data_IF_288773796539
#
_entry.id   IF_288773796539
#
_cell.length_a   1.000
_cell.length_b   1.000
_cell.length_c   1.000
_cell.angle_alpha   90.00
_cell.angle_beta   90.00
_cell.angle_gamma   90.00
#
_symmetry.space_group_name_H-M   'P 1'
#
loop_
_entity.id
_entity.type
_entity.pdbx_description
1 polymer ?
#
# COMPACT_ATOMS: atom_id res chain seq x y z
N UNK A 1 -21.58 -9.70 -5.79
CA UNK A 1 -22.39 -9.37 -4.92
C UNK A 1 -21.26 -9.22 -4.04
N UNK A 2 -21.43 -8.26 -2.80
CA UNK A 2 -20.69 -8.41 -1.58
C UNK A 2 -21.24 -9.37 -1.28
N UNK A 3 -21.02 -10.27 -0.51
CA UNK A 3 -21.54 -11.48 0.42
C UNK A 3 -21.27 -10.76 1.96
N UNK A 4 -22.60 -10.95 3.15
CA UNK A 4 -22.12 -10.93 4.44
C UNK A 4 -20.77 -11.85 5.16
N UNK A 5 -20.26 -10.86 5.49
CA UNK A 5 -18.66 -12.22 6.17
C UNK A 5 -17.78 -12.02 5.07
N UNK A 6 -17.59 -11.51 4.08
CA UNK A 6 -16.29 -11.47 3.37
C UNK A 6 -15.39 -10.65 3.74
N UNK A 7 -14.35 -10.66 3.60
CA UNK A 7 -12.97 -9.71 4.04
C UNK A 7 -12.23 -9.09 2.58
N UNK A 8 -12.56 -7.89 2.96
CA UNK A 8 -12.15 -7.03 1.48
C UNK A 8 -10.86 -6.78 2.08
N UNK A 9 -10.16 -6.22 1.15
CA UNK A 9 -8.74 -4.71 1.52
C UNK A 9 -9.40 -3.68 0.96
N UNK A 10 -8.98 -2.70 1.67
CA UNK A 10 -8.72 -1.37 1.45
C UNK A 10 -7.77 -0.85 1.56
N UNK A 11 -7.97 0.48 0.34
CA UNK A 11 -6.61 0.73 -0.35
C UNK A 11 -6.51 2.51 -0.55
N UNK A 12 -5.45 3.08 -0.10
CA UNK A 12 -5.41 4.69 -0.09
C UNK A 12 -4.66 4.90 -1.56
N UNK A 13 -5.65 5.43 -2.22
CA UNK A 13 -4.78 6.02 -4.11
C UNK A 13 -4.58 7.00 -4.24
N UNK A 14 -3.24 7.52 -4.35
CA UNK A 14 -2.52 8.48 -4.68
C UNK A 14 -2.45 8.63 -6.28
N UNK A 15 -2.01 9.46 -6.80
CA UNK A 15 -1.42 10.22 -8.13
C UNK A 15 -0.03 10.26 -7.56
N UNK A 16 0.89 9.69 -8.63
CA UNK A 16 2.15 10.26 -8.71
C UNK A 16 2.72 10.79 -10.21
N UNK A 17 3.68 11.18 -10.57
CA UNK A 17 4.04 11.70 -11.86
C UNK A 17 4.26 10.42 -12.47
N UNK A 18 4.26 9.08 -12.16
CA UNK A 18 4.15 7.82 -12.75
C UNK A 18 3.28 7.18 -12.64
N UNK A 19 1.66 7.56 -12.51
CA UNK A 19 0.81 7.34 -12.37
C UNK A 19 0.61 6.61 -10.86
N UNK A 20 -0.94 6.00 -10.26
CA UNK A 20 -1.27 5.34 -9.57
C UNK A 20 -0.57 4.88 -8.60
N UNK A 21 -0.32 5.41 -7.23
CA UNK A 21 0.15 4.59 -5.93
C UNK A 21 -0.64 4.47 -5.22
N UNK A 22 -0.87 3.22 -4.33
CA UNK A 22 -1.85 1.84 -4.20
C UNK A 22 -1.60 1.40 -2.65
N UNK A 23 -1.63 2.25 -1.59
CA UNK A 23 -1.23 1.92 -0.01
C UNK A 23 -1.94 1.33 0.53
N UNK A 24 -1.84 0.27 1.40
CA UNK A 24 -2.61 -0.60 1.98
C UNK A 24 -2.91 0.33 3.52
N UNK A 25 -4.72 0.67 3.35
CA UNK A 25 -4.81 1.28 4.13
C UNK A 25 -6.11 0.71 5.34
N UNK A 26 -5.96 -0.78 5.26
CA UNK A 26 -6.95 -1.59 6.30
C UNK A 26 -8.13 -2.39 5.86
N UNK A 27 -8.75 -3.11 6.50
CA UNK A 27 -9.65 -4.31 5.84
C UNK A 27 -10.77 -3.67 5.75
N UNK A 28 -11.95 -4.09 5.35
CA UNK A 28 -12.80 -4.00 5.47
C UNK A 28 -13.92 -5.97 5.58
N UNK A 29 -15.14 -5.59 5.88
CA UNK A 29 -16.42 -6.33 6.06
C UNK A 29 -17.76 -6.04 5.92
N UNK A 30 -18.27 -7.22 5.29
CA UNK A 30 -19.53 -6.66 4.65
C UNK A 30 -20.56 -6.66 5.82
N UNK A 31 -21.86 -6.35 6.23
CA UNK A 31 -22.76 -6.70 7.34
C UNK A 31 -23.89 -7.20 6.87
N UNK A 32 -24.31 -7.86 7.83
CA UNK A 32 -25.86 -8.94 7.09
C UNK A 32 -26.62 -8.00 6.65
N UNK A 33 -26.91 -6.58 7.36
CA UNK A 33 -27.88 -5.13 6.19
C UNK A 33 -26.73 -4.79 5.19
N UNK A 34 -25.76 -5.85 4.29
CA UNK A 34 -24.88 -5.18 3.00
C UNK A 34 -24.27 -4.16 3.31
N UNK A 35 -24.25 -3.05 4.53
CA UNK A 35 -23.37 -2.17 4.84
C UNK A 35 -21.87 -2.77 5.02
N UNK A 36 -21.14 -2.13 4.76
CA UNK A 36 -19.72 -2.08 4.88
C UNK A 36 -19.15 -1.45 6.13
N UNK A 37 -18.19 -1.75 6.85
CA UNK A 37 -17.86 -1.29 8.47
C UNK A 37 -15.99 -1.46 7.43
N UNK A 38 -15.76 -0.48 7.69
CA UNK A 38 -14.00 -0.22 7.68
C UNK A 38 -13.32 0.13 8.54
N UNK A 39 -12.04 -0.42 8.54
CA UNK A 39 -11.12 -0.46 9.91
C UNK A 39 -9.62 -0.02 9.00
N UNK A 40 -9.56 1.63 9.56
CA UNK A 40 -8.20 2.14 8.81
C UNK A 40 -7.30 1.77 9.85
N UNK A 41 -5.78 1.05 9.15
CA UNK A 41 -4.77 1.19 10.15
C UNK A 41 -3.51 2.87 9.60
N UNK A 42 -4.26 3.66 8.58
CA UNK A 42 -3.73 4.95 8.78
C UNK A 42 -4.96 5.85 7.95
N UNK A 43 -4.83 7.25 8.12
CA UNK A 43 -5.48 7.85 7.28
C UNK A 43 -5.30 8.12 5.72
N UNK A 44 -6.64 8.38 5.27
CA UNK A 44 -6.09 8.70 3.40
C UNK A 44 -5.81 10.02 3.58
N UNK A 45 -4.34 10.50 3.17
CA UNK A 45 -4.35 11.70 3.11
C UNK A 45 -5.29 12.53 1.68
N UNK A 46 -5.24 11.81 0.73
CA UNK A 46 -6.22 12.74 -0.30
C UNK A 46 -7.15 11.53 -0.51
N UNK A 47 -8.20 11.62 0.59
CA UNK A 47 -9.56 11.17 0.44
C UNK A 47 -10.33 9.97 -0.23
N UNK A 48 -9.01 9.66 -0.82
CA UNK A 48 -9.62 8.51 -1.62
C UNK A 48 -9.18 7.14 -1.22
N UNK A 49 -10.35 6.34 -0.88
CA UNK A 49 -10.40 5.08 -0.42
C UNK A 49 -10.80 4.06 -2.09
N UNK A 50 -9.85 2.44 -2.05
CA UNK A 50 -10.81 1.90 -2.98
C UNK A 50 -10.84 -0.31 -2.23
N UNK A 51 -11.88 -0.18 -1.65
CA UNK A 51 -12.07 -1.16 -1.21
C UNK A 51 -12.41 -2.73 -2.54
N UNK A 52 -11.59 -3.35 -2.06
CA UNK A 52 -11.68 -4.56 -3.07
C UNK A 52 -11.71 -5.88 -2.27
N UNK A 53 -11.81 -7.27 -3.23
CA UNK A 53 -11.62 -8.51 -2.65
C UNK A 53 -10.32 -8.73 -2.42
N UNK A 54 -10.14 -9.35 -0.79
CA UNK A 54 -8.68 -9.64 -1.03
C UNK A 54 -8.47 -10.79 -1.75
N UNK A 55 -7.08 -10.71 -2.07
CA UNK A 55 -6.74 -11.83 -2.65
C UNK A 55 -6.47 -12.87 -1.73
N UNK A 56 -6.83 -14.22 -1.95
CA UNK A 56 -6.77 -15.21 -1.20
C UNK A 56 -5.14 -15.17 -0.79
N UNK A 57 -4.94 -15.20 0.40
CA UNK A 57 -3.31 -15.58 1.03
C UNK A 57 -2.98 -16.76 0.46
N UNK A 58 -2.37 -16.61 -0.77
CA UNK A 58 -1.49 -17.83 -0.62
C UNK A 58 -0.42 -16.68 0.30
N UNK A 59 0.24 -17.70 0.95
CA UNK A 59 1.21 -17.66 1.98
C UNK A 59 2.39 -17.11 1.91
N UNK A 60 2.21 -15.38 1.39
CA UNK A 60 3.93 -15.09 0.97
C UNK A 60 4.06 -14.17 2.35
N UNK A 61 4.59 -15.08 3.62
CA UNK A 61 5.79 -15.19 4.16
C UNK A 61 6.76 -15.10 3.42
N UNK A 62 7.37 -13.60 2.92
CA UNK A 62 8.33 -13.63 2.26
C UNK A 62 8.84 -12.13 1.22
N UNK A 63 7.87 -10.94 1.55
CA UNK A 63 8.28 -9.89 1.10
C UNK A 63 8.49 -8.71 1.85
N UNK A 64 8.42 -8.84 3.08
CA UNK A 64 9.01 -7.83 3.68
C UNK A 64 10.75 -7.51 3.41
N UNK A 65 10.78 -7.01 2.09
CA UNK A 65 11.98 -6.73 1.53
C UNK A 65 12.24 -5.82 0.13
N UNK A 66 12.41 -4.43 0.30
CA UNK A 66 13.20 -3.53 -0.70
C UNK A 66 12.08 -2.70 -1.22
N UNK A 67 11.70 -1.74 -1.16
CA UNK A 67 11.75 -0.96 -1.98
C UNK A 67 11.67 0.69 -0.91
N UNK A 68 12.66 0.98 0.03
CA UNK A 68 13.02 2.35 0.42
C UNK A 68 14.76 2.38 1.16
N UNK A 69 15.25 2.55 -0.76
CA UNK A 69 16.38 2.38 -0.38
C UNK A 69 16.81 3.83 -1.70
N UNK A 70 16.59 4.77 -1.66
CA UNK A 70 16.95 5.59 -2.99
C UNK A 70 17.10 6.74 -2.43
N UNK A 71 17.98 7.00 -1.74
CA UNK A 71 18.25 8.69 -1.40
C UNK A 71 19.13 8.73 -0.40
N UNK A 72 19.99 8.64 -0.74
CA UNK A 72 21.53 8.80 0.35
C UNK A 72 22.86 9.02 -0.65
N UNK A 73 23.52 9.83 -0.68
CA UNK A 73 24.57 10.58 -1.22
C UNK A 73 25.44 10.41 -2.37
N UNK A 74 24.75 11.04 -3.83
CA UNK A 74 26.06 10.95 -4.64
C UNK A 74 26.57 12.11 -4.19
N UNK A 75 27.73 12.07 -3.89
CA UNK A 75 29.48 13.06 -3.79
C UNK A 75 30.08 12.27 -3.00
N UNK A 76 31.58 12.06 -3.96
CA UNK A 76 32.68 11.95 -3.93
C UNK A 76 33.49 11.79 -5.09
N UNK A 77 34.21 12.99 -6.05
CA UNK A 77 34.75 12.73 -6.57
C UNK A 77 36.21 12.52 -6.38
N UNK A 78 36.85 11.87 -7.36
CA UNK A 78 38.29 11.52 -6.80
C UNK A 78 39.30 12.23 -7.09
N UNK A 79 39.54 13.43 -6.06
CA UNK A 79 40.85 13.79 -6.38
C UNK A 79 41.91 12.97 -6.75
N UNK A 80 43.30 13.45 -7.81
CA UNK A 80 43.54 12.73 -8.05
C UNK A 80 45.08 12.80 -7.20
N UNK A 81 46.40 11.97 -7.46
CA UNK A 81 47.66 12.55 -7.44
C UNK A 81 48.47 11.87 -6.35
N UNK A 82 49.94 11.26 -7.15
CA UNK A 82 50.96 11.01 -6.37
C UNK A 82 51.19 10.27 -5.32
N UNK A 83 51.95 9.44 -5.63
CA UNK A 83 53.61 9.02 -5.90
C UNK A 83 54.13 7.66 -6.48
#
# INVERSE_FOLDING_TARGET
>A
MLTAGKRLAVFSIREGKGGSIWVRAGSAFVNKDGSLNVLLDVLPLDGKLHVREAAEKRDTAGMSGGRYAGELGLDAAPVGGHS
#
